data_IF_998013535427
#
_entry.id   IF_998013535427
#
_cell.length_a   1.000
_cell.length_b   1.000
_cell.length_c   1.000
_cell.angle_alpha   90.00
_cell.angle_beta   90.00
_cell.angle_gamma   90.00
#
_symmetry.space_group_name_H-M   'P 1'
#
loop_
_entity.id
_entity.type
_entity.pdbx_description
1 polymer ?
#
# COMPACT_ATOMS: atom_id res chain seq x y z
N UNK A 1 -3.23 10.67 -19.37
CA UNK A 1 -2.95 10.98 -17.88
C UNK A 1 -1.61 11.53 -18.12
N UNK A 2 -1.28 12.50 -16.84
CA UNK A 2 -0.39 13.18 -16.24
C UNK A 2 0.36 13.20 -15.63
N UNK A 3 1.59 13.30 -15.46
CA UNK A 3 2.95 13.23 -14.49
C UNK A 3 2.37 13.97 -13.18
N UNK A 4 2.56 12.92 -12.04
CA UNK A 4 2.00 13.64 -10.52
C UNK A 4 3.60 13.59 -9.89
N UNK A 5 3.59 14.85 -8.83
CA UNK A 5 4.77 15.13 -8.15
C UNK A 5 4.50 15.40 -6.42
N UNK A 6 5.28 14.47 -5.98
CA UNK A 6 5.17 14.61 -4.03
C UNK A 6 3.67 13.53 -4.11
N UNK A 7 3.92 12.58 -4.43
CA UNK A 7 2.53 11.31 -4.12
C UNK A 7 2.60 10.95 -2.95
N UNK A 8 1.36 11.19 -2.33
CA UNK A 8 1.52 10.42 -1.28
C UNK A 8 -0.01 9.48 -1.13
N UNK A 9 0.65 7.83 -1.09
CA UNK A 9 0.05 6.23 -1.22
C UNK A 9 -0.49 6.56 0.53
N UNK A 10 -1.90 6.68 0.85
CA UNK A 10 -1.86 6.46 2.18
C UNK A 10 -3.37 5.04 2.44
N UNK A 11 -2.87 4.25 2.72
CA UNK A 11 -4.26 3.07 3.19
C UNK A 11 -4.34 2.96 4.61
N UNK A 12 -5.11 3.52 5.06
CA UNK A 12 -5.58 2.83 6.79
C UNK A 12 -6.23 1.21 6.55
N UNK A 13 -5.55 1.17 7.72
CA UNK A 13 -5.54 -0.52 8.15
C UNK A 13 -6.49 -0.37 9.08
N UNK A 14 -7.69 -1.30 9.01
CA UNK A 14 -9.14 -2.15 9.69
C UNK A 14 -8.62 -2.62 10.91
N UNK A 15 -9.35 -2.10 12.48
CA UNK A 15 -8.45 -2.89 13.26
C UNK A 15 -8.70 -4.02 13.57
N UNK A 16 -8.89 -5.01 12.86
CA UNK A 16 -8.80 -6.63 12.57
C UNK A 16 -7.92 -7.23 12.27
N UNK A 17 -6.53 -6.08 11.47
CA UNK A 17 -5.78 -6.64 10.41
C UNK A 17 -4.61 -5.73 11.16
N UNK A 18 -3.06 -6.67 10.92
CA UNK A 18 -2.06 -5.83 11.46
C UNK A 18 -1.22 -6.28 10.31
N UNK A 19 -0.43 -4.95 9.98
CA UNK A 19 0.55 -5.30 8.54
C UNK A 19 1.77 -5.84 9.27
N UNK A 20 2.89 -6.81 8.06
CA UNK A 20 3.80 -7.22 8.11
C UNK A 20 4.71 -6.52 8.33
N UNK A 21 5.58 -5.73 8.60
CA UNK A 21 6.61 -5.35 8.25
C UNK A 21 7.92 -5.67 7.84
N UNK A 22 8.57 -6.72 6.89
CA UNK A 22 9.72 -7.17 6.80
C UNK A 22 11.39 -6.66 7.24
N UNK A 23 10.85 -5.13 7.30
CA UNK A 23 11.97 -4.26 7.53
C UNK A 23 12.74 -4.85 9.27
N UNK A 24 11.66 -5.55 9.96
CA UNK A 24 11.91 -5.80 11.55
C UNK A 24 12.34 -6.91 11.49
N UNK A 25 13.79 -7.38 12.47
CA UNK A 25 13.74 -8.28 12.59
C UNK A 25 13.40 -9.53 13.19
N UNK A 26 12.06 -9.25 13.57
CA UNK A 26 11.27 -10.34 14.48
C UNK A 26 9.92 -10.79 13.71
N UNK A 27 9.76 -9.86 12.59
CA UNK A 27 8.80 -10.07 11.65
C UNK A 27 8.50 -12.10 10.99
N UNK A 28 7.69 -12.05 10.72
CA UNK A 28 7.38 -13.45 10.34
C UNK A 28 7.53 -12.87 8.68
N UNK A 29 8.13 -14.71 7.95
CA UNK A 29 8.37 -14.64 6.76
C UNK A 29 7.06 -14.35 5.79
N UNK A 30 7.10 -13.72 5.21
CA UNK A 30 6.15 -13.00 4.39
C UNK A 30 5.65 -14.76 3.41
N UNK A 31 4.44 -14.79 3.15
CA UNK A 31 4.31 -15.88 2.20
C UNK A 31 5.14 -15.36 0.62
N UNK A 32 5.64 -16.25 -0.01
CA UNK A 32 5.63 -16.40 -1.15
C UNK A 32 4.73 -15.89 -2.20
N UNK A 33 4.70 -14.41 -2.64
CA UNK A 33 3.29 -14.26 -3.61
C UNK A 33 3.05 -14.56 -4.72
N UNK A 34 2.42 -15.94 -5.08
CA UNK A 34 2.23 -16.23 -6.56
C UNK A 34 1.90 -15.64 -7.32
N UNK A 35 1.37 -14.59 -6.74
CA UNK A 35 0.41 -13.88 -7.68
C UNK A 35 1.10 -12.37 -8.18
N UNK A 36 2.00 -11.81 -7.67
CA UNK A 36 3.21 -11.34 -7.85
C UNK A 36 3.81 -11.84 -9.68
N UNK A 37 3.10 -11.46 -10.43
CA UNK A 37 3.75 -11.68 -12.17
C UNK A 37 5.14 -11.53 -12.10
N UNK A 38 6.07 -12.26 -12.18
CA UNK A 38 7.77 -11.87 -12.59
C UNK A 38 7.82 -10.33 -13.28
N UNK A 39 8.40 -9.47 -12.92
CA UNK A 39 8.18 -8.24 -13.68
C UNK A 39 8.78 -9.03 -15.07
N UNK A 40 7.85 -8.83 -16.11
CA UNK A 40 8.37 -9.13 -17.97
C UNK A 40 9.08 -8.09 -18.30
N UNK A 41 9.74 -7.79 -17.83
CA UNK A 41 10.33 -6.32 -18.12
C UNK A 41 11.96 -6.25 -17.23
N UNK A 42 13.15 -6.50 -17.39
CA UNK A 42 14.49 -6.73 -16.85
C UNK A 42 14.58 -5.64 -15.40
N UNK A 43 15.64 -6.08 -14.58
CA UNK A 43 15.88 -5.85 -13.37
C UNK A 43 15.83 -4.12 -12.97
N UNK A 44 15.82 -3.34 -13.67
CA UNK A 44 15.08 -1.54 -13.64
C UNK A 44 13.41 -1.75 -13.19
N UNK A 45 12.63 -2.77 -14.28
CA UNK A 45 11.30 -2.44 -14.17
C UNK A 45 11.04 -3.36 -12.69
N UNK A 46 11.92 -3.98 -12.33
CA UNK A 46 11.49 -4.59 -11.17
C UNK A 46 11.62 -4.15 -9.28
N UNK A 47 11.95 -2.84 -10.05
CA UNK A 47 11.95 -1.77 -8.78
C UNK A 47 10.43 -1.27 -8.47
N UNK A 48 10.60 -0.91 -7.08
CA UNK A 48 9.11 -0.31 -6.04
C UNK A 48 9.31 1.29 -7.05
N UNK A 49 7.89 1.24 -7.34
CA UNK A 49 7.58 2.89 -7.97
C UNK A 49 7.87 3.79 -7.34
N UNK A 50 8.04 3.75 -5.55
CA UNK A 50 8.07 4.36 -4.28
C UNK A 50 9.28 4.53 -4.10
N UNK A 51 9.76 5.43 -3.50
CA UNK A 51 10.94 5.81 -2.72
C UNK A 51 11.11 5.21 -1.36
N UNK A 52 9.78 5.30 -0.70
CA UNK A 52 9.61 5.56 0.64
C UNK A 52 8.96 5.10 1.01
N UNK A 53 8.48 3.67 2.42
CA UNK A 53 7.41 3.32 2.89
C UNK A 53 7.12 2.94 4.07
N UNK A 54 6.12 3.59 4.63
CA UNK A 54 6.05 3.27 6.04
C UNK A 54 4.97 2.52 6.30
N UNK A 55 5.54 1.50 7.23
CA UNK A 55 4.44 0.19 7.63
C UNK A 55 3.48 0.76 8.92
N UNK A 56 2.50 1.41 9.95
CA UNK A 56 2.15 1.60 10.83
C UNK A 56 1.12 1.04 11.19
N UNK A 57 0.93 0.78 12.53
CA UNK A 57 -0.46 -0.29 13.02
C UNK A 57 -1.70 0.04 12.33
N UNK A 58 -1.99 1.74 11.91
CA UNK A 58 -3.17 2.33 11.61
C UNK A 58 -3.14 2.64 10.23
N UNK A 59 -2.42 2.10 9.64
CA UNK A 59 -1.95 2.67 8.32
C UNK A 59 -0.49 2.26 7.44
N UNK A 60 -0.94 2.42 6.33
CA UNK A 60 0.46 2.11 4.92
C UNK A 60 0.77 2.77 4.48
N UNK A 61 1.72 3.73 4.16
CA UNK A 61 2.52 5.06 3.78
C UNK A 61 3.08 4.24 2.40
N UNK A 62 3.00 4.73 1.62
CA UNK A 62 4.04 4.89 0.17
C UNK A 62 4.21 6.28 -0.97
N UNK A 63 5.43 6.85 -0.72
CA UNK A 63 5.73 7.86 -1.03
C UNK A 63 6.50 8.25 -2.27
N UNK A 64 6.41 8.92 -3.13
CA UNK A 64 7.33 9.14 -4.48
C UNK A 64 7.16 10.67 -5.03
N UNK A 65 8.62 11.11 -5.19
CA UNK A 65 8.71 12.24 -5.90
C UNK A 65 8.30 12.73 -7.22
N UNK A 66 8.12 11.85 -7.71
CA UNK A 66 7.83 11.86 -9.16
C UNK A 66 7.48 10.20 -9.31
N UNK A 67 5.88 10.54 -10.03
CA UNK A 67 5.22 9.25 -10.70
C UNK A 67 4.89 9.97 -12.48
N UNK A 68 5.79 9.25 -13.28
CA UNK A 68 5.23 9.03 -14.49
C UNK A 68 3.64 8.91 -15.13
N UNK A 69 3.02 8.59 -15.86
CA UNK A 69 1.97 8.48 -16.29
C UNK A 69 2.14 6.59 -16.47
N UNK A 70 0.60 6.11 -15.46
CA UNK A 70 0.58 4.44 -15.65
C UNK A 70 -0.74 4.15 -14.78
N UNK A 71 -0.42 3.02 -14.45
CA UNK A 71 -1.38 2.10 -13.80
C UNK A 71 0.02 1.29 -12.77
N UNK A 72 0.01 2.00 -11.49
CA UNK A 72 0.72 1.04 -10.38
C UNK A 72 0.42 0.04 -9.60
N UNK A 73 1.04 -0.99 -9.08
CA UNK A 73 0.89 -1.69 -8.18
C UNK A 73 1.27 -1.16 -6.69
N UNK A 74 0.51 -2.00 -5.79
CA UNK A 74 1.03 -1.33 -4.31
C UNK A 74 0.35 -2.47 -3.96
N UNK A 75 1.50 -3.52 -3.16
CA UNK A 75 0.93 -4.41 -2.09
C UNK A 75 1.52 -4.69 -0.97
N UNK A 76 0.39 -5.06 0.08
CA UNK A 76 1.51 -5.31 1.34
C UNK A 76 0.58 -6.92 2.12
N UNK A 77 1.33 -7.11 2.75
CA UNK A 77 0.97 -8.20 4.04
C UNK A 77 0.36 -8.40 4.97
N UNK A 78 -0.91 -8.65 5.67
CA UNK A 78 -1.23 -7.83 6.61
C UNK A 78 -1.92 -9.30 7.22
N UNK A 79 -1.29 -9.87 8.86
CA UNK A 79 -2.50 -10.99 9.31
C UNK A 79 -3.82 -10.17 10.10
N UNK A 80 -4.36 -11.01 10.12
CA UNK A 80 -5.84 -11.04 10.66
C UNK A 80 -5.59 -11.74 12.05
N UNK A 81 -5.70 -10.79 13.01
CA UNK A 81 -5.51 -10.90 14.27
C UNK A 81 -6.34 -10.63 15.50
N UNK A 82 -7.69 -10.24 15.53
CA UNK A 82 -8.74 -9.72 16.15
C UNK A 82 -9.95 -10.31 15.85
N UNK A 83 -10.90 -11.42 15.98
CA UNK A 83 -12.33 -11.68 15.90
C UNK A 83 -13.20 -10.57 15.48
N UNK A 84 -14.21 -10.26 14.79
CA UNK A 84 -14.79 -9.17 14.42
C UNK A 84 -15.35 -8.65 13.23
N UNK A 85 -16.12 -8.10 13.40
CA UNK A 85 -16.49 -7.25 12.06
C UNK A 85 -15.77 -5.77 11.98
N UNK A 86 -15.50 -4.85 10.68
CA UNK A 86 -14.58 -4.30 10.69
C UNK A 86 -14.78 -3.52 9.54
N UNK A 87 -14.94 -2.06 9.71
CA UNK A 87 -15.27 -1.18 8.61
C UNK A 87 -13.47 -1.08 8.07
N UNK A 88 -13.23 -1.49 6.80
CA UNK A 88 -12.13 -0.56 5.84
C UNK A 88 -12.53 0.12 5.54
N UNK A 89 -11.76 1.48 5.74
CA UNK A 89 -11.51 2.93 5.67
C UNK A 89 -11.00 3.48 3.54
N UNK A 90 -11.27 3.77 3.51
CA UNK A 90 -10.86 3.83 2.01
C UNK A 90 -9.32 5.00 1.84
N UNK A 91 -8.61 3.87 1.20
CA UNK A 91 -7.45 4.21 0.38
C UNK A 91 -7.07 5.60 -0.25
N UNK A 92 -5.95 6.65 -0.07
CA UNK A 92 -6.22 7.85 -0.29
C UNK A 92 -4.68 8.24 -1.17
N UNK A 93 -4.87 8.33 -2.73
CA UNK A 93 -3.59 9.02 -3.13
C UNK A 93 -3.62 10.62 -3.22
N UNK A 94 -2.88 11.47 -2.90
CA UNK A 94 -2.52 12.41 -3.15
C UNK A 94 -1.42 13.43 -3.66
N UNK A 95 -1.33 14.32 -4.05
CA UNK A 95 -0.21 15.17 -4.03
C UNK A 95 -0.14 15.92 -2.52
N UNK A 96 1.11 16.49 -2.13
CA UNK A 96 1.56 16.55 -0.85
C UNK A 96 1.37 17.85 -0.78
N UNK A 97 1.89 18.57 -2.05
CA UNK A 97 1.64 19.85 -1.99
C UNK A 97 0.39 20.88 -3.08
N UNK A 98 -0.02 19.56 -3.63
CA UNK A 98 -1.42 20.21 -4.36
C UNK A 98 -2.68 18.88 -3.89
N UNK A 99 -3.32 19.12 -2.66
CA UNK A 99 -4.60 18.44 -2.03
C UNK A 99 -5.63 18.39 -2.59
N UNK A 100 -5.87 19.18 -3.41
CA UNK A 100 -6.59 19.35 -4.73
C UNK A 100 -6.78 17.94 -5.78
N UNK A 101 -5.32 17.91 -6.17
CA UNK A 101 -5.10 16.39 -6.59
C UNK A 101 -5.22 15.05 -5.93
N UNK A 102 -6.18 14.71 -5.77
CA UNK A 102 -6.56 13.21 -5.00
C UNK A 102 -7.34 12.19 -5.52
N UNK A 103 -7.16 11.08 -5.61
CA UNK A 103 -8.09 9.91 -5.49
C UNK A 103 -8.71 9.14 -4.39
N UNK A 104 -9.43 8.94 -4.34
CA UNK A 104 -10.01 8.35 -2.86
C UNK A 104 -10.91 6.39 -3.58
N UNK A 105 -10.25 5.28 -2.96
CA UNK A 105 -10.47 4.65 -3.40
C UNK A 105 -12.19 4.33 -2.47
N UNK A 106 -13.05 3.24 -2.60
CA UNK A 106 -14.12 2.58 -2.44
C UNK A 106 -13.60 1.91 -0.74
N UNK A 107 -14.36 2.43 0.10
CA UNK A 107 -14.78 1.41 1.87
C UNK A 107 -14.94 0.29 1.28
N UNK A 108 -14.70 -0.50 2.41
CA UNK A 108 -15.06 -2.04 1.92
C UNK A 108 -15.39 -2.30 3.75
N UNK A 109 -15.76 -3.69 3.90
CA UNK A 109 -16.16 -4.27 5.30
C UNK A 109 -15.45 -5.63 5.39
N UNK A 110 -14.71 -6.18 6.18
CA UNK A 110 -13.81 -7.64 6.74
C UNK A 110 -14.46 -8.22 7.84
N UNK A 111 -14.14 -9.50 8.04
CA UNK A 111 -15.03 -10.29 8.76
C UNK A 111 -13.80 -10.55 8.97
N UNK A 112 -13.18 -11.05 10.09
CA UNK A 112 -12.12 -11.49 10.87
C UNK A 112 -12.94 -12.94 11.47
N UNK A 113 -12.57 -14.10 11.23
CA UNK A 113 -13.07 -15.46 11.77
C UNK A 113 -11.82 -15.48 12.86
#
# INVERSE_FOLDING_TARGET
PTRRYHVALVDPVPAGLEVLNPALAVSEALPQDQKMEPARYGWWWSRPWFEHQNMRDERVEAFASLLWDGVYNYSYVARATTPGHFVVPPPKAEEMYHPETFGRGATDRVIVE
#
